data_IF_500114152008
#
_entry.id   IF_500114152008
#
_cell.length_a   1.000
_cell.length_b   1.000
_cell.length_c   1.000
_cell.angle_alpha   90.00
_cell.angle_beta   90.00
_cell.angle_gamma   90.00
#
_symmetry.space_group_name_H-M   'P 1'
#
loop_
_entity.id
_entity.type
_entity.pdbx_description
1 polymer ?
#
# COMPACT_ATOMS: atom_id res chain seq x y z
N UNK A 1 5.60 -8.36 -6.10
CA UNK A 1 6.09 -7.23 -6.98
C UNK A 1 6.06 -7.90 -8.84
N UNK A 2 5.45 -8.64 -9.25
CA UNK A 2 5.02 -9.45 -9.84
C UNK A 2 3.47 -9.31 -9.97
N UNK A 3 3.46 -8.41 -11.85
CA UNK A 3 2.33 -8.29 -12.27
C UNK A 3 1.13 -9.30 -12.35
N UNK A 4 -0.37 -8.97 -11.74
CA UNK A 4 -1.20 -9.95 -11.67
C UNK A 4 -2.90 -9.58 -12.24
N UNK A 5 -3.03 -10.34 -13.14
CA UNK A 5 -3.98 -9.70 -14.15
C UNK A 5 -4.85 -9.04 -13.63
N UNK A 6 -5.59 -9.20 -12.31
CA UNK A 6 -6.81 -8.84 -11.65
C UNK A 6 -6.24 -7.89 -10.54
N UNK A 7 -5.06 -7.90 -10.32
CA UNK A 7 -4.62 -6.75 -8.92
C UNK A 7 -3.12 -5.98 -9.40
N UNK A 8 -3.38 -5.23 -8.49
CA UNK A 8 -2.05 -4.14 -8.70
C UNK A 8 -0.87 -4.75 -7.99
N UNK A 9 -0.29 -4.42 -9.00
CA UNK A 9 1.57 -4.98 -7.92
C UNK A 9 1.53 -3.87 -7.10
N UNK A 10 2.79 -3.64 -6.48
CA UNK A 10 3.07 -2.40 -5.43
C UNK A 10 3.50 -1.35 -6.45
N UNK A 11 4.45 -1.49 -7.54
CA UNK A 11 4.64 -0.05 -8.07
C UNK A 11 3.32 0.29 -8.87
N UNK A 12 2.64 -0.32 -9.48
CA UNK A 12 1.58 0.09 -10.18
C UNK A 12 0.73 0.85 -9.42
N UNK A 13 0.08 0.40 -8.05
CA UNK A 13 -0.17 1.26 -7.01
C UNK A 13 0.04 2.27 -6.37
N UNK A 14 1.58 2.45 -6.14
CA UNK A 14 2.40 3.55 -5.97
C UNK A 14 1.67 4.55 -7.03
N UNK A 15 2.10 4.20 -8.37
CA UNK A 15 1.57 5.43 -9.40
C UNK A 15 0.22 5.84 -9.50
N UNK A 16 -0.70 5.08 -8.94
CA UNK A 16 -1.79 5.93 -8.73
C UNK A 16 -2.02 6.57 -7.54
N UNK A 17 -1.99 6.69 -6.86
CA UNK A 17 -1.64 6.66 -5.69
C UNK A 17 -0.43 8.52 -5.89
N UNK A 18 0.31 8.27 -6.47
CA UNK A 18 1.16 9.73 -6.61
C UNK A 18 0.19 10.59 -7.79
N UNK A 19 -0.34 9.50 -8.60
CA UNK A 19 -1.73 10.51 -9.85
C UNK A 19 -2.29 11.25 -8.71
N UNK A 20 -2.97 10.34 -8.07
CA UNK A 20 -4.31 11.38 -7.21
C UNK A 20 -3.60 12.05 -6.01
N UNK A 21 -2.74 11.74 -5.70
CA UNK A 21 -2.48 12.66 -5.12
C UNK A 21 -2.98 12.74 -3.24
N UNK A 22 -3.38 11.55 -2.70
CA UNK A 22 -3.57 11.84 -1.47
C UNK A 22 -2.89 12.25 -0.16
N UNK A 23 -3.47 12.92 0.96
CA UNK A 23 -2.79 12.82 2.11
C UNK A 23 -2.21 11.68 2.44
N UNK A 24 -2.89 10.83 2.52
CA UNK A 24 -2.46 9.35 3.27
C UNK A 24 -3.47 8.49 2.47
N UNK A 25 -2.70 7.38 2.13
CA UNK A 25 -2.84 6.63 1.30
C UNK A 25 -3.13 4.94 2.60
N UNK A 26 -3.71 4.10 2.39
CA UNK A 26 -3.43 2.67 3.03
C UNK A 26 -3.81 1.27 1.77
N UNK A 27 -2.57 1.07 1.79
CA UNK A 27 -2.76 -0.45 0.74
C UNK A 27 -3.17 -1.81 1.58
N UNK A 28 -4.06 -2.25 0.90
CA UNK A 28 -4.90 -3.58 1.44
C UNK A 28 -4.63 -4.59 0.51
N UNK A 29 -5.24 -6.08 0.82
CA UNK A 29 -5.31 -7.04 0.22
C UNK A 29 -3.95 -7.46 -0.37
N UNK A 30 -2.90 -7.62 0.59
CA UNK A 30 -1.48 -8.04 0.36
C UNK A 30 -1.34 -9.37 0.62
N UNK A 31 -0.63 -9.81 -0.84
CA UNK A 31 -0.14 -10.98 -0.65
C UNK A 31 0.82 -11.23 0.02
N UNK A 32 0.94 -12.57 0.45
CA UNK A 32 2.16 -13.28 1.00
C UNK A 32 3.65 -13.11 0.56
N UNK A 33 3.35 -13.03 -1.09
CA UNK A 33 5.09 -12.64 -1.78
C UNK A 33 5.55 -10.96 -1.57
N UNK A 34 4.86 -10.24 -0.79
CA UNK A 34 5.08 -9.01 -0.66
C UNK A 34 6.01 -8.71 0.64
N UNK A 35 6.43 -10.11 1.06
CA UNK A 35 7.46 -9.88 2.43
C UNK A 35 6.68 -9.43 4.16
N UNK A 36 7.49 -9.27 4.59
CA UNK A 36 7.26 -9.02 6.30
C UNK A 36 6.27 -7.51 6.09
N UNK A 37 6.03 -7.03 6.62
CA UNK A 37 5.38 -5.35 6.63
C UNK A 37 5.80 -4.37 7.10
N UNK A 38 6.59 -5.42 8.09
CA UNK A 38 7.75 -4.01 8.74
C UNK A 38 8.49 -3.53 7.71
N UNK A 39 9.50 -4.65 7.03
CA UNK A 39 10.37 -4.35 6.00
C UNK A 39 9.78 -3.67 4.72
N UNK A 40 8.36 -3.75 3.98
CA UNK A 40 8.31 -3.22 3.12
C UNK A 40 7.56 -1.84 3.96
N UNK A 41 7.10 -1.42 4.63
CA UNK A 41 6.57 -0.52 4.89
C UNK A 41 7.66 0.46 5.41
N UNK A 42 8.94 0.28 5.77
CA UNK A 42 9.97 1.25 5.36
C UNK A 42 10.77 1.67 4.15
N UNK A 43 10.52 0.85 3.46
CA UNK A 43 10.03 1.36 1.67
C UNK A 43 9.44 2.05 0.98
N UNK A 44 8.20 2.67 2.16
CA UNK A 44 7.38 2.71 1.31
C UNK A 44 7.67 4.82 1.65
N UNK A 45 6.90 5.26 -0.12
CA UNK A 45 6.65 6.46 0.24
C UNK A 45 6.01 7.33 2.03
N UNK A 46 6.57 8.58 2.12
CA UNK A 46 5.80 9.08 3.10
C UNK A 46 4.44 9.50 2.68
N UNK A 47 3.25 9.50 3.55
CA UNK A 47 1.48 9.06 3.26
C UNK A 47 1.84 8.08 2.68
N UNK A 48 2.24 6.79 2.52
CA UNK A 48 1.70 5.61 2.21
C UNK A 48 1.93 4.50 3.20
N UNK A 49 1.08 4.15 3.54
CA UNK A 49 1.12 2.72 4.47
C UNK A 49 0.69 1.26 4.05
N UNK A 50 1.12 0.61 4.33
CA UNK A 50 0.48 -1.13 4.65
C UNK A 50 -0.96 -1.01 5.44
N UNK A 51 -1.81 -1.50 5.09
CA UNK A 51 -3.05 -2.07 6.72
C UNK A 51 -2.62 -2.99 6.75
N UNK A 52 -3.12 -2.93 8.50
CA UNK A 52 -3.43 -4.54 8.87
C UNK A 52 -4.53 -4.81 9.59
N UNK A 53 -4.95 -6.03 9.86
CA UNK A 53 -6.28 -6.27 10.40
C UNK A 53 -6.19 -5.41 12.03
N UNK A 54 -7.54 -4.74 12.34
CA UNK A 54 -8.12 -3.88 13.21
C UNK A 54 -7.80 -2.92 13.14
N UNK A 55 -7.02 -2.21 12.01
CA UNK A 55 -6.73 -0.73 11.47
C UNK A 55 -7.87 0.04 11.96
N UNK A 56 -7.62 1.11 12.19
CA UNK A 56 -8.95 1.85 12.41
C UNK A 56 -8.10 3.42 12.43
N UNK A 57 -9.05 3.97 11.57
CA UNK A 57 -8.65 5.49 10.67
C UNK A 57 -10.39 6.25 11.50
N UNK A 58 -9.37 7.66 12.02
CA UNK A 58 -10.90 8.64 12.16
C UNK A 58 -10.34 9.70 11.38
N UNK A 59 -11.16 9.98 10.36
CA UNK A 59 -10.88 11.18 10.14
C UNK A 59 -12.17 12.73 10.88
N UNK A 60 -11.79 13.89 10.74
CA UNK A 60 -12.64 14.66 10.73
C UNK A 60 -14.00 14.56 10.52
#
# INVERSE_FOLDING_TARGET
KEPHLSHFNLEEALEVIERVGPQQAYLTHISHLLGKHEDIQAELPKGVSLGWDGLRISTP
#
